data_IF_058307412173
#
_entry.id   IF_058307412173
#
_cell.length_a   1.000
_cell.length_b   1.000
_cell.length_c   1.000
_cell.angle_alpha   90.00
_cell.angle_beta   90.00
_cell.angle_gamma   90.00
#
_symmetry.space_group_name_H-M   'P 1'
#
loop_
_entity.id
_entity.type
_entity.pdbx_description
1 polymer ?
#
# COMPACT_ATOMS: atom_id res chain seq x y z
N UNK A 1 5.69 8.00 -0.22
CA UNK A 1 6.55 7.57 -0.36
C UNK A 1 7.68 7.52 0.99
N UNK A 2 8.42 6.08 1.28
CA UNK A 2 9.13 6.31 2.14
C UNK A 2 10.57 5.50 1.50
N UNK A 3 11.68 6.81 1.74
CA UNK A 3 13.08 6.56 0.84
C UNK A 3 14.36 6.03 1.21
N UNK A 4 13.44 4.70 1.68
CA UNK A 4 14.96 4.05 1.96
C UNK A 4 14.55 2.80 2.11
N UNK A 5 15.27 1.07 2.30
CA UNK A 5 15.40 0.16 2.44
C UNK A 5 14.83 -0.13 3.94
N UNK A 6 14.95 0.73 4.96
CA UNK A 6 15.04 0.98 6.22
C UNK A 6 12.75 0.98 6.24
N UNK A 7 12.90 0.43 7.76
CA UNK A 7 11.32 0.61 8.21
C UNK A 7 11.50 1.69 8.94
N UNK A 8 10.23 2.29 8.95
CA UNK A 8 10.02 3.95 9.04
C UNK A 8 10.66 3.98 11.08
N UNK A 9 11.29 4.88 11.53
CA UNK A 9 11.41 5.78 12.75
C UNK A 9 10.39 5.71 13.42
N UNK A 10 10.45 6.47 14.76
CA UNK A 10 8.73 6.37 15.45
C UNK A 10 8.62 7.55 14.95
N UNK A 11 9.55 8.31 15.18
CA UNK A 11 9.44 10.06 14.60
C UNK A 11 8.78 10.30 13.11
N UNK A 12 9.14 9.41 12.17
CA UNK A 12 8.59 9.42 10.93
C UNK A 12 6.76 8.57 10.95
N UNK A 13 7.14 7.45 11.42
CA UNK A 13 5.74 7.14 11.54
C UNK A 13 4.77 8.00 12.59
N UNK A 14 5.19 8.33 14.01
CA UNK A 14 4.29 9.48 14.24
C UNK A 14 4.09 11.17 13.09
N UNK A 15 4.65 11.38 12.41
CA UNK A 15 4.34 12.75 10.95
C UNK A 15 3.94 11.86 10.42
N UNK A 16 3.64 10.79 10.01
CA UNK A 16 2.70 10.42 9.16
C UNK A 16 1.68 9.81 9.86
N UNK A 17 1.27 9.39 10.42
CA UNK A 17 0.18 9.00 11.66
C UNK A 17 -0.40 10.84 11.72
N UNK A 18 0.25 11.55 11.53
CA UNK A 18 -0.36 13.22 12.26
C UNK A 18 -1.05 13.92 10.48
N UNK A 19 -0.34 12.75 9.79
CA UNK A 19 -0.53 13.67 8.69
C UNK A 19 -1.98 12.85 7.75
N UNK A 20 -2.46 11.79 8.79
CA UNK A 20 -3.74 11.23 8.45
C UNK A 20 -3.35 10.05 7.71
N UNK A 21 -2.41 9.42 7.67
CA UNK A 21 -1.59 8.25 6.81
C UNK A 21 -2.07 6.95 7.91
N UNK A 22 -3.07 5.95 7.37
CA UNK A 22 -3.47 4.63 7.92
C UNK A 22 -2.45 3.79 7.89
N UNK A 23 -1.78 3.53 6.24
CA UNK A 23 -1.06 2.86 5.99
C UNK A 23 0.24 2.74 5.50
N UNK A 24 1.80 2.60 5.96
CA UNK A 24 2.73 2.91 5.39
C UNK A 24 3.67 1.89 4.52
N UNK A 25 4.00 2.32 3.22
CA UNK A 25 4.92 1.21 2.72
C UNK A 25 5.29 1.35 1.54
N UNK A 26 6.52 1.09 1.14
CA UNK A 26 7.31 1.51 -0.29
C UNK A 26 6.46 0.56 -1.29
N UNK A 27 5.74 2.18 -1.89
CA UNK A 27 4.91 1.84 -2.87
C UNK A 27 5.50 1.60 -4.17
N UNK A 28 5.36 0.67 -5.41
CA UNK A 28 6.02 1.66 -6.97
C UNK A 28 5.69 2.76 -7.25
N UNK A 29 6.39 3.08 -8.25
CA UNK A 29 6.05 4.67 -9.13
C UNK A 29 4.80 4.64 -9.42
N UNK A 30 3.80 5.13 -8.86
CA UNK A 30 2.37 5.01 -10.01
C UNK A 30 2.38 6.50 -10.66
N UNK A 31 3.12 7.31 -10.32
CA UNK A 31 2.56 8.62 -11.06
C UNK A 31 2.69 8.17 -12.78
N UNK A 32 3.51 7.30 -13.07
CA UNK A 32 2.97 7.26 -14.96
C UNK A 32 1.96 6.86 -15.17
N UNK A 33 1.47 6.03 -14.37
CA UNK A 33 0.30 4.71 -15.00
C UNK A 33 -1.35 6.11 -14.50
N UNK A 34 -1.40 7.03 -14.12
CA UNK A 34 -2.23 8.19 -13.58
C UNK A 34 -2.72 8.95 -15.15
N UNK A 35 -1.56 9.06 -15.38
CA UNK A 35 -1.32 10.23 -16.80
C UNK A 35 -1.74 9.36 -18.20
N UNK A 36 -1.72 8.01 -17.89
CA UNK A 36 -2.69 7.11 -19.20
C UNK A 36 -3.98 6.77 -19.39
N UNK A 37 -4.45 7.63 -18.91
CA UNK A 37 -5.33 7.19 -18.76
C UNK A 37 -6.59 6.15 -18.42
N UNK A 38 -5.36 5.37 -17.60
CA UNK A 38 -5.72 4.15 -17.14
C UNK A 38 -6.73 4.08 -15.52
N UNK A 39 -7.69 3.16 -15.31
CA UNK A 39 -8.63 3.01 -14.42
C UNK A 39 -7.11 2.15 -13.28
N UNK A 40 -6.97 2.74 -12.12
CA UNK A 40 -6.32 2.23 -10.94
C UNK A 40 -7.23 1.88 -9.88
N UNK A 41 -6.84 0.56 -9.69
CA UNK A 41 -7.22 0.41 -8.12
C UNK A 41 -6.25 -0.34 -7.68
N UNK A 42 -5.79 -0.19 -6.16
CA UNK A 42 -5.03 -0.51 -5.45
C UNK A 42 -5.74 -1.36 -3.84
N UNK A 43 -4.58 -2.22 -3.66
CA UNK A 43 -4.93 -2.83 -2.16
C UNK A 43 -3.46 -2.73 -1.70
N UNK A 44 -3.80 -2.47 -0.35
CA UNK A 44 -2.58 -3.05 0.60
C UNK A 44 -2.82 -3.62 1.55
N UNK A 45 -1.70 -4.66 1.43
CA UNK A 45 -1.45 -5.81 2.77
C UNK A 45 -1.27 -5.15 3.91
N UNK A 46 -1.51 -5.23 5.31
CA UNK A 46 -1.21 -4.75 6.52
C UNK A 46 -0.36 -6.08 7.03
N UNK A 47 1.02 -6.06 6.97
CA UNK A 47 1.88 -7.11 7.07
C UNK A 47 1.94 -6.65 9.26
N UNK A 48 1.80 -5.46 9.24
CA UNK A 48 2.20 -5.53 10.54
C UNK A 48 1.74 -4.43 11.41
N UNK A 49 1.89 -3.98 12.83
CA UNK A 49 1.62 -2.14 12.99
C UNK A 49 2.93 -1.76 13.52
N UNK A 50 2.93 -0.54 12.66
CA UNK A 50 4.08 0.24 12.85
C UNK A 50 4.03 1.14 14.14
N UNK A 51 5.12 0.90 14.81
CA UNK A 51 5.60 1.27 16.10
C UNK A 51 5.53 2.80 16.37
N UNK A 52 5.16 3.30 17.55
CA UNK A 52 4.56 4.29 17.42
C UNK A 52 5.34 5.08 18.90
N UNK A 53 5.45 4.59 19.38
CA UNK A 53 6.43 4.18 20.70
C UNK A 53 7.90 3.76 21.13
N UNK A 54 8.39 4.47 21.23
CA UNK A 54 9.84 3.98 22.36
C UNK A 54 9.96 3.20 23.05
N UNK A 55 9.10 2.63 24.04
CA UNK A 55 9.34 1.48 24.95
C UNK A 55 8.79 0.49 24.32
N UNK A 56 8.05 0.24 23.08
CA UNK A 56 7.47 -0.88 22.48
C UNK A 56 8.49 -2.02 22.20
N UNK A 57 8.36 -3.06 22.59
CA UNK A 57 9.40 -4.80 22.64
C UNK A 57 9.07 -4.71 20.81
N UNK A 58 8.27 -4.04 20.30
CA UNK A 58 7.90 -4.58 19.19
C UNK A 58 8.70 -4.10 17.85
N UNK A 59 9.13 -4.83 16.63
CA UNK A 59 9.85 -3.98 15.52
C UNK A 59 9.92 -4.99 14.96
N UNK A 60 9.60 -3.67 13.33
CA UNK A 60 9.21 -4.14 12.06
C UNK A 60 10.84 -5.05 11.85
N UNK A 61 10.28 -6.36 11.40
CA UNK A 61 11.53 -7.26 10.29
C UNK A 61 11.04 -7.47 9.47
N UNK A 62 12.33 -7.59 8.17
CA UNK A 62 11.28 -8.60 6.56
C UNK A 62 10.77 -9.54 7.64
N UNK A 63 11.36 -10.74 7.86
CA UNK A 63 10.93 -12.06 7.82
C UNK A 63 9.53 -12.36 8.01
N UNK A 64 9.04 -11.72 9.09
CA UNK A 64 7.77 -11.36 9.26
C UNK A 64 6.85 -10.92 8.24
N UNK A 65 7.15 -10.16 7.91
CA UNK A 65 6.35 -9.58 6.38
C UNK A 65 6.31 -10.22 5.57
N UNK A 66 7.45 -11.03 5.09
CA UNK A 66 7.00 -12.40 4.20
C UNK A 66 6.24 -14.15 4.96
N UNK A 67 6.32 -13.87 6.33
CA UNK A 67 5.44 -14.62 6.40
C UNK A 67 4.18 -14.25 6.83
N UNK A 68 3.71 -13.12 6.98
CA UNK A 68 2.22 -12.47 6.51
C UNK A 68 2.38 -12.91 5.20
N UNK A 69 2.66 -12.34 4.67
CA UNK A 69 2.69 -12.40 3.22
C UNK A 69 2.37 -13.36 2.39
N UNK A 70 2.87 -14.71 2.85
CA UNK A 70 2.45 -16.12 2.46
C UNK A 70 1.17 -16.58 3.05
N UNK A 71 0.81 -16.40 4.09
CA UNK A 71 -0.51 -16.91 4.85
C UNK A 71 -1.47 -16.36 3.83
N UNK A 72 -1.62 -15.01 3.50
CA UNK A 72 -2.57 -14.19 2.63
C UNK A 72 -2.59 -14.62 1.25
N UNK A 73 -1.14 -15.06 1.26
CA UNK A 73 -1.33 -15.46 -0.67
C UNK A 73 -2.33 -16.11 -1.57
N UNK A 74 -3.07 -17.17 -0.74
CA UNK A 74 -4.34 -17.77 -1.27
C UNK A 74 -5.20 -16.98 -1.11
N UNK A 75 -6.36 -16.05 -0.24
CA UNK A 75 -7.04 -15.48 0.37
C UNK A 75 -6.86 -14.27 -0.73
N UNK A 76 -5.71 -13.92 -0.81
CA UNK A 76 -5.67 -12.49 -1.57
C UNK A 76 -6.04 -13.00 -2.96
N UNK A 77 -5.03 -14.00 -3.36
CA UNK A 77 -5.62 -14.27 -5.08
C UNK A 77 -7.09 -14.72 -5.08
N UNK A 78 -7.88 -15.42 -4.41
CA UNK A 78 -9.17 -15.41 -4.19
C UNK A 78 -9.92 -14.04 -4.47
N UNK A 79 -9.43 -13.53 -3.47
CA UNK A 79 -10.11 -11.75 -3.60
C UNK A 79 -10.31 -11.24 -4.54
N UNK A 80 -8.81 -11.17 -5.25
CA UNK A 80 -8.98 -10.64 -6.64
C UNK A 80 -9.40 -11.23 -7.99
N UNK A 81 -9.57 -12.22 -7.40
CA UNK A 81 -9.94 -13.35 -8.65
C UNK A 81 -11.62 -12.89 -8.71
N UNK A 82 -12.50 -12.91 -7.48
CA UNK A 82 -13.88 -12.69 -7.35
C UNK A 82 -14.01 -11.53 -7.50
N UNK A 83 -12.99 -10.53 -7.43
CA UNK A 83 -13.56 -9.09 -7.50
C UNK A 83 -14.07 -8.99 -8.65
N UNK A 84 -15.63 -8.26 -8.53
CA UNK A 84 -15.89 -7.38 -10.37
C UNK A 84 -15.28 -6.05 -10.24
N UNK A 85 -14.44 -6.67 -10.81
CA UNK A 85 -13.74 -4.87 -11.51
C UNK A 85 -14.80 -4.98 -12.95
N UNK A 86 -15.81 -4.07 -12.82
CA UNK A 86 -16.85 -4.04 -13.67
C UNK A 86 -15.74 -2.98 -14.46
N UNK A 87 -15.77 -3.22 -15.59
CA UNK A 87 -15.38 -1.86 -16.66
C UNK A 87 -16.43 -1.22 -17.11
N UNK A 88 -16.33 -0.36 -16.08
CA UNK A 88 -17.91 1.03 -17.03
C UNK A 88 -16.82 1.60 -18.22
N UNK A 89 -17.94 1.37 -19.11
CA UNK A 89 -17.17 2.14 -20.70
C UNK A 89 -16.73 3.16 -20.12
N UNK A 90 -15.99 4.28 -20.48
CA UNK A 90 -14.88 5.15 -20.57
C UNK A 90 -15.57 6.26 -21.21
N UNK A 91 -16.86 7.01 -21.71
CA UNK A 91 -17.21 7.84 -22.20
C UNK A 91 -15.97 9.10 -22.56
N UNK A 92 -15.22 8.28 -24.03
CA UNK A 92 -14.75 9.11 -24.24
C UNK A 92 -15.27 10.82 -25.38
N UNK A 93 -15.27 11.27 -23.95
CA UNK A 93 -15.51 12.61 -24.21
C UNK A 93 -15.02 13.64 -22.97
N UNK A 94 -13.52 14.29 -22.95
CA UNK A 94 -13.09 15.15 -22.80
C UNK A 94 -11.34 15.38 -23.04
N UNK A 95 -11.12 16.43 -22.90
CA UNK A 95 -10.45 17.06 -24.06
C UNK A 95 -8.56 16.34 -24.10
N UNK A 96 -8.12 16.27 -25.39
CA UNK A 96 -6.61 16.17 -25.40
C UNK A 96 -6.44 17.52 -25.06
N UNK A 97 -5.34 17.32 -24.28
CA UNK A 97 -4.25 18.76 -24.54
C UNK A 97 -3.50 19.41 -25.83
#
# INVERSE_FOLDING_TARGET
LVGGPNFESVAEARVRHMLGADAVGKEPPWGQILYCGLRVFGLSLTTNKVVKEYDSKESANPEGVLEVSRLWAVPLQTLVTELPLQPKAQDRSLPTC
#
